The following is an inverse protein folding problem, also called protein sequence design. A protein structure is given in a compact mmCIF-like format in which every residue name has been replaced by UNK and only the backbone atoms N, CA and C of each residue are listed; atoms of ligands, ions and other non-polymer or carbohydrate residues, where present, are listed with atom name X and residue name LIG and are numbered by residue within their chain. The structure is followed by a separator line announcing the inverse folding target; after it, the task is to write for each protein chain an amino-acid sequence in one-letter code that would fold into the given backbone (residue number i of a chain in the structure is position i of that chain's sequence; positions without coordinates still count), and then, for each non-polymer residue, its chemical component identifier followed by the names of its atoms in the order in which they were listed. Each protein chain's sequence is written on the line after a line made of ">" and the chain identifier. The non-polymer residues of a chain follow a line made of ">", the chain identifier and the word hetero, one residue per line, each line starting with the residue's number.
data_IF_060486226956
#
_entry.id   IF_060486226956
#
_cell.length_a   1.000
_cell.length_b   1.000
_cell.length_c   1.000
_cell.angle_alpha   90.00
_cell.angle_beta   90.00
_cell.angle_gamma   90.00
#
_symmetry.space_group_name_H-M   'P 1'
#
loop_
_entity.id
_entity.type
_entity.pdbx_description
1 polymer ?
2 water ?
#
# COMPACT_ATOMS: atom_id res chain seq x y z
N UNK A 14 -39.01 11.25 -17.11
CA UNK A 14 -38.57 10.82 -15.75
C UNK A 14 -37.13 10.27 -15.76
N UNK A 15 -36.79 9.40 -16.73
CA UNK A 15 -35.45 8.79 -16.76
C UNK A 15 -34.34 9.82 -16.94
N UNK A 16 -34.54 10.80 -17.81
CA UNK A 16 -33.47 11.76 -18.07
C UNK A 16 -33.24 12.64 -16.84
N UNK A 17 -34.30 13.00 -16.12
CA UNK A 17 -34.19 13.80 -14.90
C UNK A 17 -33.55 12.99 -13.77
N UNK A 18 -33.92 11.71 -13.69
CA UNK A 18 -33.32 10.77 -12.75
C UNK A 18 -31.81 10.59 -13.01
N UNK A 19 -31.46 10.35 -14.26
CA UNK A 19 -30.05 10.18 -14.65
C UNK A 19 -29.24 11.47 -14.41
N UNK A 20 -29.84 12.64 -14.68
CA UNK A 20 -29.13 13.91 -14.44
C UNK A 20 -28.80 14.08 -12.95
N UNK A 21 -29.75 13.74 -12.09
CA UNK A 21 -29.53 13.82 -10.64
C UNK A 21 -28.40 12.89 -10.19
N UNK A 22 -28.45 11.64 -10.64
CA UNK A 22 -27.48 10.62 -10.25
C UNK A 22 -26.11 10.92 -10.83
N UNK A 23 -26.08 11.41 -12.06
CA UNK A 23 -24.82 11.75 -12.74
C UNK A 23 -24.13 12.95 -12.06
N UNK A 24 -24.93 13.91 -11.59
CA UNK A 24 -24.42 15.02 -10.78
C UNK A 24 -23.74 14.52 -9.48
N UNK A 25 -24.33 13.51 -8.84
CA UNK A 25 -23.72 12.88 -7.68
C UNK A 25 -22.38 12.25 -8.01
N UNK A 26 -22.30 11.59 -9.16
CA UNK A 26 -21.04 10.94 -9.60
C UNK A 26 -19.98 11.98 -9.95
N UNK A 27 -20.37 13.05 -10.63
CA UNK A 27 -19.40 14.09 -11.00
C UNK A 27 -18.87 14.85 -9.75
N UNK A 28 -19.73 15.05 -8.74
CA UNK A 28 -19.32 15.65 -7.47
C UNK A 28 -18.33 14.75 -6.72
N UNK A 29 -18.56 13.44 -6.74
CA UNK A 29 -17.62 12.48 -6.13
C UNK A 29 -16.28 12.41 -6.87
N UNK A 30 -16.31 12.51 -8.18
CA UNK A 30 -15.08 12.63 -8.95
C UNK A 30 -14.32 13.92 -8.60
N UNK A 31 -15.03 15.03 -8.46
CA UNK A 31 -14.39 16.31 -8.08
C UNK A 31 -13.78 16.25 -6.69
N UNK A 32 -14.49 15.62 -5.75
CA UNK A 32 -13.99 15.43 -4.37
C UNK A 32 -13.00 14.26 -4.27
N UNK A 33 -12.59 13.70 -5.41
CA UNK A 33 -11.68 12.55 -5.46
C UNK A 33 -12.19 11.40 -4.59
N UNK A 34 -13.51 11.26 -4.49
CA UNK A 34 -14.14 10.21 -3.69
C UNK A 34 -14.66 9.03 -4.54
N UNK A 35 -13.92 8.66 -5.59
CA UNK A 35 -14.22 7.50 -6.41
C UNK A 35 -12.93 6.74 -6.59
N UNK A 36 -12.97 5.41 -6.44
CA UNK A 36 -11.78 4.57 -6.63
C UNK A 36 -11.13 4.89 -7.97
N UNK A 37 -9.88 5.34 -7.93
CA UNK A 37 -9.19 5.78 -9.14
C UNK A 37 -9.21 4.70 -10.23
N UNK A 38 -9.19 3.44 -9.85
CA UNK A 38 -9.03 2.39 -10.86
C UNK A 38 -10.32 1.97 -11.57
N UNK A 39 -11.47 2.52 -11.19
CA UNK A 39 -12.69 2.25 -11.98
C UNK A 39 -13.40 3.50 -12.46
N UNK A 40 -12.77 4.67 -12.30
CA UNK A 40 -13.25 5.88 -12.95
C UNK A 40 -13.53 5.62 -14.45
N UNK A 41 -12.65 4.87 -15.12
CA UNK A 41 -12.86 4.56 -16.54
C UNK A 41 -14.10 3.74 -16.79
N UNK A 42 -14.24 2.66 -16.02
CA UNK A 42 -15.41 1.80 -16.15
C UNK A 42 -16.67 2.62 -15.95
N UNK A 43 -16.70 3.38 -14.85
CA UNK A 43 -17.90 4.11 -14.46
C UNK A 43 -18.27 5.19 -15.46
N UNK A 44 -17.26 5.91 -15.95
CA UNK A 44 -17.44 6.85 -17.05
C UNK A 44 -18.08 6.13 -18.24
N UNK A 45 -17.49 4.99 -18.61
CA UNK A 45 -17.95 4.22 -19.75
C UNK A 45 -19.43 3.83 -19.58
N UNK A 46 -19.76 3.33 -18.41
CA UNK A 46 -21.11 2.91 -18.09
C UNK A 46 -22.08 4.10 -18.23
N UNK A 47 -21.68 5.24 -17.68
CA UNK A 47 -22.50 6.43 -17.74
C UNK A 47 -22.64 7.00 -19.17
N UNK A 48 -21.75 6.58 -20.07
CA UNK A 48 -21.82 6.98 -21.48
C UNK A 48 -22.88 6.22 -22.27
N UNK A 49 -23.48 5.18 -21.69
CA UNK A 49 -24.67 4.57 -22.29
C UNK A 49 -25.86 5.41 -21.91
N UNK A 50 -26.79 5.57 -22.83
CA UNK A 50 -28.01 6.31 -22.54
C UNK A 50 -28.84 5.61 -21.49
N UNK A 51 -28.89 4.29 -21.54
CA UNK A 51 -29.80 3.54 -20.69
C UNK A 51 -29.27 3.09 -19.33
N UNK A 52 -28.05 3.51 -19.00
CA UNK A 52 -27.43 3.23 -17.69
C UNK A 52 -27.04 4.52 -16.96
N UNK A 53 -27.10 4.46 -15.64
CA UNK A 53 -26.39 5.43 -14.82
C UNK A 53 -25.82 4.72 -13.58
N UNK A 54 -24.56 4.96 -13.28
CA UNK A 54 -23.97 4.41 -12.07
C UNK A 54 -24.55 5.06 -10.83
N UNK A 55 -24.61 4.29 -9.76
CA UNK A 55 -25.04 4.76 -8.46
C UNK A 55 -23.95 4.73 -7.43
N UNK A 56 -23.11 3.71 -7.47
CA UNK A 56 -22.10 3.53 -6.46
C UNK A 56 -21.23 2.37 -6.88
N UNK A 57 -20.05 2.32 -6.32
CA UNK A 57 -19.11 1.34 -6.72
C UNK A 57 -17.99 1.29 -5.72
N UNK A 58 -17.31 0.16 -5.74
CA UNK A 58 -16.09 -0.05 -5.01
C UNK A 58 -15.34 -1.03 -5.91
N UNK A 59 -14.06 -0.81 -6.20
CA UNK A 59 -13.30 -1.73 -7.06
C UNK A 59 -12.65 -2.89 -6.29
N UNK A 60 -12.98 -3.02 -5.02
CA UNK A 60 -12.45 -4.13 -4.21
C UNK A 60 -11.30 -3.68 -3.37
N UNK A 61 -11.17 -4.27 -2.19
CA UNK A 61 -10.06 -3.93 -1.34
C UNK A 61 -9.74 -5.00 -0.33
N UNK A 62 -8.59 -4.84 0.28
CA UNK A 62 -8.17 -5.62 1.42
C UNK A 62 -7.95 -4.60 2.53
N UNK A 63 -8.39 -4.96 3.72
CA UNK A 63 -8.33 -4.07 4.85
C UNK A 63 -7.91 -4.83 6.07
N UNK A 64 -7.36 -4.10 7.04
CA UNK A 64 -7.29 -4.58 8.40
C UNK A 64 -8.12 -3.62 9.26
N UNK A 65 -9.07 -4.18 10.02
CA UNK A 65 -10.04 -3.42 10.76
C UNK A 65 -10.01 -3.88 12.22
N UNK A 66 -9.97 -2.90 13.10
CA UNK A 66 -9.96 -3.05 14.55
C UNK A 66 -11.45 -3.16 14.95
N UNK A 67 -11.85 -4.30 15.53
CA UNK A 67 -13.24 -4.58 15.85
C UNK A 67 -13.36 -5.16 17.24
N UNK A 68 -14.38 -4.71 17.98
CA UNK A 68 -14.66 -5.30 19.28
C UNK A 68 -15.12 -6.75 19.08
N UNK A 69 -16.20 -6.90 18.34
CA UNK A 69 -16.77 -8.20 18.03
C UNK A 69 -16.82 -8.24 16.50
N UNK A 70 -16.88 -9.46 15.91
CA UNK A 70 -17.14 -9.60 14.46
C UNK A 70 -18.48 -8.99 14.04
N UNK A 71 -18.48 -8.28 12.92
CA UNK A 71 -19.67 -7.62 12.44
C UNK A 71 -20.11 -6.42 13.26
N UNK A 72 -19.33 -6.07 14.28
CA UNK A 72 -19.63 -4.87 15.09
C UNK A 72 -19.09 -3.66 14.34
N UNK A 73 -19.85 -3.25 13.33
CA UNK A 73 -19.48 -2.12 12.49
C UNK A 73 -19.40 -0.83 13.34
N UNK A 74 -20.16 -0.77 14.44
CA UNK A 74 -20.15 0.39 15.36
C UNK A 74 -18.81 0.59 16.10
N UNK A 75 -18.05 -0.48 16.31
CA UNK A 75 -16.75 -0.40 16.98
C UNK A 75 -15.58 -0.26 16.01
N UNK A 76 -15.88 -0.38 14.71
CA UNK A 76 -14.87 -0.54 13.65
C UNK A 76 -13.97 0.66 13.43
N UNK A 77 -12.68 0.41 13.27
CA UNK A 77 -11.70 1.41 12.83
C UNK A 77 -10.73 0.75 11.87
N UNK A 78 -10.55 1.35 10.70
CA UNK A 78 -9.62 0.85 9.68
C UNK A 78 -8.19 1.07 10.12
N UNK A 79 -7.44 -0.02 10.20
CA UNK A 79 -6.04 0.03 10.52
C UNK A 79 -5.21 0.10 9.25
N UNK A 80 -5.72 -0.45 8.16
CA UNK A 80 -5.05 -0.36 6.87
C UNK A 80 -6.02 -0.73 5.79
N UNK A 81 -5.80 -0.20 4.59
CA UNK A 81 -6.72 -0.42 3.47
C UNK A 81 -5.92 -0.32 2.17
N UNK A 82 -6.11 -1.26 1.27
CA UNK A 82 -5.36 -1.31 0.03
C UNK A 82 -6.35 -1.63 -1.09
N UNK A 83 -6.28 -0.90 -2.18
CA UNK A 83 -7.05 -1.16 -3.39
C UNK A 83 -6.33 -2.10 -4.33
N UNK A 84 -5.06 -2.42 -4.05
CA UNK A 84 -4.25 -3.36 -4.83
C UNK A 84 -3.60 -4.41 -3.92
N UNK A 85 -2.91 -5.38 -4.54
CA UNK A 85 -2.17 -6.43 -3.82
C UNK A 85 -1.30 -5.86 -2.72
N UNK A 86 -1.20 -6.56 -1.59
CA UNK A 86 -0.58 -6.03 -0.40
C UNK A 86 0.52 -6.97 0.10
N UNK A 87 1.61 -6.41 0.61
CA UNK A 87 2.67 -7.20 1.22
C UNK A 87 2.23 -7.74 2.55
N UNK A 88 2.65 -8.96 2.87
CA UNK A 88 2.30 -9.54 4.18
C UNK A 88 2.70 -8.58 5.28
N UNK A 89 3.82 -7.91 5.04
CA UNK A 89 4.40 -6.92 5.93
C UNK A 89 3.52 -5.70 6.23
N UNK A 90 2.85 -5.19 5.20
CA UNK A 90 1.89 -4.10 5.36
C UNK A 90 0.74 -4.56 6.30
N UNK A 91 0.28 -5.78 6.10
CA UNK A 91 -0.81 -6.32 6.91
C UNK A 91 -0.45 -6.50 8.40
N UNK A 92 0.74 -7.03 8.66
CA UNK A 92 1.20 -7.24 10.03
C UNK A 92 1.34 -5.92 10.77
N UNK A 93 1.92 -4.96 10.07
CA UNK A 93 2.10 -3.57 10.52
C UNK A 93 0.82 -2.90 11.02
N UNK A 94 -0.24 -2.99 10.21
CA UNK A 94 -1.57 -2.55 10.58
C UNK A 94 -2.12 -3.28 11.80
N UNK A 95 -2.03 -4.60 11.74
CA UNK A 95 -2.54 -5.46 12.78
C UNK A 95 -1.87 -5.15 14.12
N UNK A 96 -0.58 -4.83 14.08
CA UNK A 96 0.16 -4.55 15.32
C UNK A 96 -0.28 -3.27 15.97
N UNK A 97 -1.04 -2.47 15.23
CA UNK A 97 -1.59 -1.26 15.80
C UNK A 97 -2.97 -1.47 16.40
N UNK A 98 -3.50 -2.68 16.37
CA UNK A 98 -4.84 -2.87 16.94
C UNK A 98 -4.92 -2.54 18.43
N UNK A 99 -6.03 -1.94 18.84
CA UNK A 99 -6.40 -1.76 20.22
C UNK A 99 -7.52 -2.72 20.70
N UNK A 100 -8.16 -3.41 19.76
CA UNK A 100 -9.19 -4.40 20.02
C UNK A 100 -8.75 -5.61 19.19
N UNK A 101 -9.63 -6.21 18.39
CA UNK A 101 -9.23 -7.36 17.56
C UNK A 101 -9.07 -6.89 16.14
N UNK A 102 -7.88 -7.09 15.56
CA UNK A 102 -7.65 -6.76 14.18
C UNK A 102 -8.15 -7.89 13.30
N UNK A 103 -8.97 -7.55 12.31
CA UNK A 103 -9.47 -8.48 11.32
C UNK A 103 -8.92 -8.15 9.93
N UNK A 104 -8.45 -9.19 9.23
CA UNK A 104 -8.10 -9.09 7.80
C UNK A 104 -9.36 -9.37 6.98
N UNK A 105 -9.72 -8.41 6.14
CA UNK A 105 -10.97 -8.46 5.37
C UNK A 105 -10.65 -8.14 3.94
N UNK A 106 -11.12 -9.00 3.04
CA UNK A 106 -11.06 -8.75 1.59
C UNK A 106 -12.48 -8.44 1.06
N UNK A 107 -12.65 -7.25 0.49
CA UNK A 107 -13.93 -6.87 -0.11
C UNK A 107 -13.80 -7.01 -1.62
N UNK A 108 -14.66 -7.80 -2.24
CA UNK A 108 -14.62 -7.83 -3.69
C UNK A 108 -15.27 -6.60 -4.33
N UNK A 109 -15.07 -6.45 -5.65
CA UNK A 109 -15.65 -5.34 -6.38
C UNK A 109 -17.15 -5.39 -6.27
N UNK A 110 -17.77 -4.23 -6.16
CA UNK A 110 -19.22 -4.14 -6.22
C UNK A 110 -19.64 -2.86 -6.97
N UNK A 111 -20.47 -3.02 -7.98
CA UNK A 111 -20.92 -1.89 -8.78
C UNK A 111 -22.45 -1.90 -8.78
N UNK A 112 -23.06 -0.74 -8.57
CA UNK A 112 -24.52 -0.55 -8.75
C UNK A 112 -24.79 0.38 -9.93
N UNK A 113 -25.66 -0.09 -10.81
CA UNK A 113 -26.03 0.62 -12.03
C UNK A 113 -27.55 0.59 -12.18
N UNK A 114 -28.13 1.76 -12.31
CA UNK A 114 -29.53 1.88 -12.65
C UNK A 114 -29.65 1.76 -14.16
N UNK A 115 -30.70 1.06 -14.58
CA UNK A 115 -30.94 0.79 -15.98
C UNK A 115 -32.35 1.28 -16.34
N UNK A 116 -32.48 1.77 -17.57
CA UNK A 116 -33.72 2.40 -18.00
C UNK A 116 -34.92 1.48 -18.19
N UNK A 117 -34.70 0.25 -18.64
CA UNK A 117 -35.77 -0.68 -18.88
C UNK A 117 -35.27 -2.10 -18.63
N UNK A 118 -36.19 -3.05 -18.73
CA UNK A 118 -35.87 -4.44 -18.49
C UNK A 118 -34.84 -4.99 -19.49
N UNK A 119 -34.92 -4.57 -20.75
CA UNK A 119 -33.92 -5.00 -21.75
C UNK A 119 -32.51 -4.54 -21.39
N UNK A 120 -32.43 -3.30 -20.91
CA UNK A 120 -31.13 -2.75 -20.50
C UNK A 120 -30.56 -3.51 -19.30
N UNK A 121 -31.40 -3.83 -18.33
CA UNK A 121 -30.98 -4.64 -17.19
C UNK A 121 -30.43 -6.00 -17.64
N UNK A 122 -31.14 -6.66 -18.54
CA UNK A 122 -30.76 -7.97 -19.04
C UNK A 122 -29.43 -7.90 -19.77
N UNK A 123 -29.24 -6.85 -20.55
CA UNK A 123 -27.97 -6.60 -21.23
C UNK A 123 -26.79 -6.49 -20.27
N UNK A 124 -26.95 -5.67 -19.25
CA UNK A 124 -25.88 -5.45 -18.29
C UNK A 124 -25.58 -6.70 -17.45
N UNK A 125 -26.63 -7.41 -17.06
CA UNK A 125 -26.51 -8.65 -16.29
C UNK A 125 -25.78 -9.71 -17.07
N UNK A 126 -26.07 -9.77 -18.36
CA UNK A 126 -25.46 -10.73 -19.21
C UNK A 126 -23.96 -10.42 -19.42
N UNK A 127 -23.62 -9.15 -19.63
CA UNK A 127 -22.21 -8.76 -19.70
C UNK A 127 -21.47 -9.07 -18.39
N UNK A 128 -22.09 -8.76 -17.25
CA UNK A 128 -21.48 -9.01 -15.95
C UNK A 128 -21.19 -10.48 -15.81
N UNK A 129 -22.17 -11.30 -16.19
CA UNK A 129 -22.01 -12.76 -16.12
C UNK A 129 -20.89 -13.24 -17.05
N UNK A 130 -20.88 -12.71 -18.25
CA UNK A 130 -19.81 -12.99 -19.22
C UNK A 130 -18.43 -12.69 -18.62
N UNK A 131 -18.35 -11.65 -17.81
CA UNK A 131 -17.09 -11.23 -17.23
C UNK A 131 -16.63 -12.11 -16.08
N UNK A 132 -17.55 -12.87 -15.50
CA UNK A 132 -17.27 -13.76 -14.38
C UNK A 132 -17.88 -13.33 -13.06
N UNK A 133 -18.71 -12.30 -13.07
CA UNK A 133 -19.40 -11.93 -11.85
C UNK A 133 -20.63 -12.77 -11.66
N UNK A 134 -20.47 -13.88 -10.98
CA UNK A 134 -21.63 -14.64 -10.53
C UNK A 134 -22.24 -13.76 -9.48
N UNK A 135 -23.45 -14.06 -9.07
CA UNK A 135 -24.09 -13.29 -8.00
C UNK A 135 -24.39 -11.80 -8.36
N UNK A 136 -24.52 -11.55 -9.68
CA UNK A 136 -25.05 -10.29 -10.17
C UNK A 136 -26.57 -10.38 -10.33
N UNK A 137 -27.29 -9.33 -9.90
CA UNK A 137 -28.74 -9.34 -9.85
C UNK A 137 -29.39 -7.95 -9.76
N UNK A 138 -30.66 -7.89 -10.06
CA UNK A 138 -31.43 -6.66 -9.85
C UNK A 138 -31.88 -6.57 -8.39
N UNK A 139 -31.33 -5.59 -7.66
CA UNK A 139 -31.60 -5.47 -6.23
C UNK A 139 -32.72 -4.49 -5.95
N UNK A 140 -33.13 -3.74 -6.96
CA UNK A 140 -34.32 -2.95 -6.85
C UNK A 140 -34.95 -2.90 -8.20
N UNK A 141 -36.17 -3.41 -8.33
CA UNK A 141 -36.85 -3.42 -9.63
C UNK A 141 -37.26 -2.03 -10.04
N UNK A 142 -37.48 -1.16 -9.05
CA UNK A 142 -37.90 0.22 -9.27
C UNK A 142 -37.19 0.91 -10.46
N UNK A 143 -35.89 1.18 -10.36
CA UNK A 143 -35.12 1.68 -11.52
C UNK A 143 -34.10 0.63 -11.99
N UNK A 144 -34.54 -0.62 -12.02
CA UNK A 144 -33.72 -1.77 -12.40
C UNK A 144 -32.27 -1.60 -11.97
N UNK A 145 -32.06 -1.42 -10.67
CA UNK A 145 -30.70 -1.25 -10.18
C UNK A 145 -30.03 -2.61 -10.14
N UNK A 146 -29.06 -2.81 -11.00
CA UNK A 146 -28.34 -4.04 -11.07
C UNK A 146 -27.13 -3.94 -10.15
N UNK A 147 -26.95 -4.94 -9.30
CA UNK A 147 -25.73 -5.08 -8.50
C UNK A 147 -24.78 -6.03 -9.20
N UNK A 148 -23.56 -5.58 -9.48
CA UNK A 148 -22.55 -6.48 -10.04
C UNK A 148 -21.57 -6.76 -8.91
N UNK A 149 -21.47 -8.02 -8.54
CA UNK A 149 -20.75 -8.40 -7.32
C UNK A 149 -20.33 -9.87 -7.27
N UNK A 150 -19.64 -10.23 -6.19
CA UNK A 150 -19.04 -11.55 -5.96
C UNK A 150 -19.18 -11.86 -4.47
N UNK A 151 -18.82 -13.08 -4.07
CA UNK A 151 -18.96 -13.56 -2.65
C UNK A 151 -17.91 -12.96 -1.71
N UNK A 152 -18.34 -12.39 -0.59
CA UNK A 152 -17.59 -11.28 0.08
C UNK A 152 -16.92 -11.54 1.45
N UNK A 153 -16.16 -12.62 1.55
CA UNK A 153 -15.58 -13.02 2.85
C UNK A 153 -14.29 -13.85 2.90
N UNK A 154 -13.19 -13.16 2.64
CA UNK A 154 -12.05 -13.36 3.48
C UNK A 154 -12.40 -12.40 4.59
N UNK A 155 -12.56 -12.95 5.77
CA UNK A 155 -12.77 -12.16 6.95
C UNK A 155 -12.29 -13.00 8.13
N UNK A 156 -11.11 -12.68 8.67
CA UNK A 156 -10.61 -13.47 9.81
C UNK A 156 -9.81 -12.69 10.79
N UNK A 157 -9.86 -13.06 12.07
CA UNK A 157 -9.10 -12.33 13.08
C UNK A 157 -7.61 -12.68 13.06
N UNK A 158 -6.74 -11.67 13.20
CA UNK A 158 -5.30 -11.91 13.15
C UNK A 158 -4.48 -11.33 14.34
N UNK A 159 -5.02 -10.38 15.08
CA UNK A 159 -4.28 -9.83 16.21
C UNK A 159 -5.27 -9.29 17.22
N UNK A 160 -4.83 -9.15 18.46
CA UNK A 160 -5.62 -8.60 19.52
C UNK A 160 -4.76 -7.66 20.38
N UNK A 161 -5.20 -6.42 20.55
CA UNK A 161 -4.47 -5.46 21.37
C UNK A 161 -2.97 -5.45 20.97
N UNK A 162 -2.70 -5.41 19.68
CA UNK A 162 -1.32 -5.35 19.16
C UNK A 162 -0.51 -6.64 19.20
N UNK A 163 -1.14 -7.74 19.59
CA UNK A 163 -0.46 -9.05 19.61
C UNK A 163 -1.09 -10.04 18.63
N UNK A 164 -0.23 -10.77 17.91
CA UNK A 164 -0.66 -11.67 16.85
C UNK A 164 -1.36 -12.88 17.46
N UNK A 165 -2.45 -13.30 16.81
CA UNK A 165 -3.16 -14.56 17.15
C UNK A 165 -2.74 -15.77 16.34
N UNK A 166 -2.10 -15.51 15.22
CA UNK A 166 -1.69 -16.56 14.30
C UNK A 166 -0.21 -16.37 13.97
N UNK A 167 0.42 -17.46 13.53
CA UNK A 167 1.87 -17.44 13.26
C UNK A 167 2.14 -16.78 11.92
N UNK A 168 3.40 -16.48 11.66
CA UNK A 168 3.76 -15.77 10.43
C UNK A 168 3.42 -16.58 9.19
N UNK A 169 3.55 -17.90 9.24
CA UNK A 169 3.23 -18.74 8.07
C UNK A 169 1.76 -18.65 7.70
N UNK A 170 0.90 -18.76 8.71
CA UNK A 170 -0.52 -18.69 8.51
C UNK A 170 -0.96 -17.31 8.00
N UNK A 171 -0.39 -16.25 8.58
CA UNK A 171 -0.69 -14.92 8.10
C UNK A 171 -0.29 -14.81 6.65
N UNK A 172 0.91 -15.29 6.31
CA UNK A 172 1.36 -15.21 4.94
C UNK A 172 0.41 -15.92 3.97
N UNK A 173 -0.04 -17.10 4.38
CA UNK A 173 -0.98 -17.89 3.60
C UNK A 173 -2.28 -17.18 3.38
N UNK A 174 -2.87 -16.61 4.41
CA UNK A 174 -4.18 -15.95 4.22
C UNK A 174 -4.08 -14.62 3.47
N UNK A 175 -2.94 -13.93 3.56
CA UNK A 175 -2.70 -12.71 2.79
C UNK A 175 -2.49 -12.98 1.30
N UNK A 176 -1.67 -13.97 0.97
CA UNK A 176 -1.53 -14.43 -0.41
C UNK A 176 -2.86 -14.78 -1.03
N UNK A 177 -3.71 -15.44 -0.25
CA UNK A 177 -5.01 -15.84 -0.75
C UNK A 177 -5.85 -14.59 -1.01
N UNK A 178 -5.76 -13.61 -0.12
CA UNK A 178 -6.52 -12.37 -0.22
C UNK A 178 -6.08 -11.57 -1.45
N UNK A 179 -4.77 -11.53 -1.65
CA UNK A 179 -4.19 -10.91 -2.83
C UNK A 179 -4.71 -11.50 -4.10
N UNK A 180 -4.77 -12.82 -4.14
CA UNK A 180 -5.18 -13.55 -5.32
C UNK A 180 -6.64 -13.35 -5.67
N UNK A 181 -7.47 -13.18 -4.65
CA UNK A 181 -8.90 -12.94 -4.82
C UNK A 181 -9.12 -11.51 -5.32
N UNK A 182 -8.39 -10.57 -4.76
CA UNK A 182 -8.51 -9.17 -5.16
C UNK A 182 -8.13 -8.98 -6.61
N UNK A 183 -7.02 -9.60 -6.99
CA UNK A 183 -6.59 -9.62 -8.37
C UNK A 183 -7.64 -10.21 -9.34
N UNK A 184 -8.28 -11.32 -8.97
CA UNK A 184 -9.32 -11.92 -9.80
C UNK A 184 -10.53 -10.99 -9.95
N UNK A 185 -10.81 -10.18 -8.92
CA UNK A 185 -11.84 -9.15 -8.97
C UNK A 185 -11.51 -8.07 -9.99
N UNK A 186 -10.25 -7.66 -10.01
CA UNK A 186 -9.76 -6.64 -10.94
C UNK A 186 -9.78 -7.17 -12.37
N UNK A 187 -9.43 -8.44 -12.53
CA UNK A 187 -9.53 -9.09 -13.83
C UNK A 187 -10.95 -9.03 -14.35
N UNK A 188 -11.92 -9.33 -13.50
CA UNK A 188 -13.31 -9.34 -13.94
C UNK A 188 -13.81 -7.93 -14.25
N UNK A 189 -13.39 -6.96 -13.46
CA UNK A 189 -13.68 -5.56 -13.77
C UNK A 189 -13.11 -5.15 -15.13
N UNK A 190 -11.88 -5.54 -15.41
CA UNK A 190 -11.25 -5.29 -16.73
C UNK A 190 -12.01 -5.94 -17.89
N UNK A 191 -12.48 -7.17 -17.67
CA UNK A 191 -13.25 -7.88 -18.70
C UNK A 191 -14.60 -7.24 -18.98
N UNK A 192 -15.19 -6.68 -17.95
CA UNK A 192 -16.49 -6.07 -18.07
C UNK A 192 -16.35 -4.77 -18.83
N UNK A 193 -15.22 -4.08 -18.62
CA UNK A 193 -14.95 -2.81 -19.29
C UNK A 193 -14.71 -3.10 -20.77
N UNK A 194 -13.90 -4.11 -21.04
CA UNK A 194 -13.71 -4.61 -22.40
C UNK A 194 -15.02 -4.90 -23.12
N UNK A 195 -15.86 -5.69 -22.48
CA UNK A 195 -17.14 -6.13 -23.07
C UNK A 195 -18.02 -4.96 -23.44
N UNK A 196 -18.20 -4.06 -22.50
CA UNK A 196 -18.92 -2.82 -22.72
C UNK A 196 -18.27 -1.91 -23.79
N UNK A 197 -16.95 -1.84 -23.78
CA UNK A 197 -16.21 -1.15 -24.85
C UNK A 197 -16.38 -1.80 -26.20
N UNK A 198 -16.33 -3.13 -26.26
CA UNK A 198 -16.51 -3.84 -27.52
C UNK A 198 -17.91 -3.53 -28.05
N UNK A 199 -18.88 -3.57 -27.15
CA UNK A 199 -20.24 -3.23 -27.49
C UNK A 199 -20.32 -1.81 -28.01
N UNK A 200 -19.91 -0.87 -27.16
CA UNK A 200 -20.02 0.58 -27.45
C UNK A 200 -19.29 1.00 -28.74
N UNK A 201 -18.20 0.32 -29.07
CA UNK A 201 -17.37 0.74 -30.21
C UNK A 201 -17.74 0.06 -31.53
N UNK A 202 -18.90 -0.61 -31.58
CA UNK A 202 -19.28 -1.36 -32.80
C UNK A 202 -19.18 -0.56 -34.09
N UNK A 203 -19.64 0.67 -34.07
CA UNK A 203 -19.52 1.47 -35.28
C UNK A 203 -18.61 2.70 -35.14
N UNK A 204 -17.55 2.53 -34.36
CA UNK A 204 -16.53 3.56 -34.18
C UNK A 204 -15.92 4.04 -35.46
N UNK A 205 -15.87 3.19 -36.50
CA UNK A 205 -15.20 3.56 -37.73
C UNK A 205 -16.13 3.65 -38.93
N UNK A 206 -17.44 3.56 -38.71
CA UNK A 206 -18.45 3.62 -39.78
C UNK A 206 -19.66 4.49 -39.43
N UNK A 207 -19.90 5.50 -40.27
CA UNK A 207 -21.05 6.39 -40.16
C UNK A 207 -22.40 5.66 -40.29
N UNK A 208 -22.47 4.65 -41.17
CA UNK A 208 -23.70 3.91 -41.50
C UNK A 208 -23.95 2.69 -40.58
CA UNK B 13 35.25 -1.06 30.99
C UNK B 13 34.45 -0.06 30.13
N UNK B 14 35.13 0.63 29.20
CA UNK B 14 34.52 1.70 28.43
C UNK B 14 33.50 1.17 27.38
N UNK B 15 33.88 0.13 26.60
CA UNK B 15 32.98 -0.47 25.61
C UNK B 15 31.70 -0.94 26.26
N UNK B 16 31.82 -1.65 27.37
CA UNK B 16 30.66 -2.31 27.99
C UNK B 16 29.66 -1.26 28.50
N UNK B 17 30.17 -0.16 29.05
CA UNK B 17 29.30 0.94 29.53
C UNK B 17 28.68 1.69 28.36
N UNK B 18 29.45 1.90 27.30
CA UNK B 18 28.95 2.54 26.08
C UNK B 18 27.85 1.71 25.45
N UNK B 19 28.04 0.38 25.36
CA UNK B 19 27.02 -0.49 24.81
C UNK B 19 25.76 -0.54 25.69
N UNK B 20 25.94 -0.57 26.99
CA UNK B 20 24.77 -0.56 27.91
C UNK B 20 23.87 0.65 27.66
N UNK B 21 24.49 1.82 27.50
CA UNK B 21 23.78 3.06 27.27
C UNK B 21 23.06 3.05 25.94
N UNK B 22 23.71 2.60 24.88
CA UNK B 22 23.06 2.56 23.57
C UNK B 22 21.98 1.49 23.46
N UNK B 23 22.20 0.36 24.11
CA UNK B 23 21.29 -0.71 24.07
C UNK B 23 20.00 -0.35 24.86
N UNK B 24 20.17 0.42 25.94
CA UNK B 24 19.05 0.98 26.69
C UNK B 24 18.19 1.88 25.79
N UNK B 25 18.84 2.70 24.97
CA UNK B 25 18.15 3.53 23.98
C UNK B 25 17.36 2.74 22.96
N UNK B 26 17.91 1.61 22.55
CA UNK B 26 17.25 0.71 21.60
C UNK B 26 16.09 -0.05 22.27
N UNK B 27 16.27 -0.50 23.49
CA UNK B 27 15.16 -1.17 24.18
C UNK B 27 14.00 -0.19 24.45
N UNK B 28 14.30 1.05 24.81
CA UNK B 28 13.22 2.05 25.03
C UNK B 28 12.45 2.27 23.74
N UNK B 29 13.15 2.37 22.62
CA UNK B 29 12.49 2.51 21.30
C UNK B 29 11.60 1.33 20.94
N UNK B 30 12.06 0.13 21.22
CA UNK B 30 11.21 -1.05 21.06
C UNK B 30 9.95 -0.94 21.89
N UNK B 31 10.09 -0.58 23.18
CA UNK B 31 8.94 -0.39 24.09
C UNK B 31 7.95 0.68 23.66
N UNK B 32 8.45 1.78 23.14
CA UNK B 32 7.62 2.85 22.58
C UNK B 32 7.12 2.49 21.16
N UNK B 33 7.42 1.29 20.69
CA UNK B 33 7.09 0.90 19.31
C UNK B 33 7.66 1.86 18.25
N UNK B 34 8.81 2.48 18.55
CA UNK B 34 9.49 3.37 17.59
C UNK B 34 10.68 2.71 16.91
N UNK B 35 10.51 1.47 16.48
CA UNK B 35 11.50 0.76 15.68
C UNK B 35 10.77 0.16 14.50
N UNK B 36 11.31 0.31 13.30
CA UNK B 36 10.69 -0.25 12.12
C UNK B 36 10.49 -1.72 12.36
N UNK B 37 9.23 -2.14 12.40
CA UNK B 37 8.90 -3.49 12.90
C UNK B 37 9.55 -4.60 12.05
N UNK B 38 9.84 -4.32 10.78
CA UNK B 38 10.44 -5.32 9.91
C UNK B 38 11.95 -5.50 10.07
N UNK B 39 12.60 -4.66 10.87
CA UNK B 39 14.02 -4.93 11.19
C UNK B 39 14.38 -5.12 12.64
N UNK B 40 13.37 -5.19 13.47
CA UNK B 40 13.56 -5.58 14.86
C UNK B 40 14.44 -6.84 14.94
N UNK B 41 14.16 -7.83 14.10
CA UNK B 41 14.89 -9.08 14.16
C UNK B 41 16.36 -8.92 13.83
N UNK B 42 16.66 -8.16 12.77
CA UNK B 42 18.02 -7.79 12.39
C UNK B 42 18.78 -7.02 13.44
N UNK B 43 18.14 -6.01 14.02
CA UNK B 43 18.80 -5.19 15.05
C UNK B 43 18.98 -5.93 16.35
N UNK B 44 18.03 -6.78 16.73
CA UNK B 44 18.23 -7.68 17.85
C UNK B 44 19.47 -8.54 17.61
N UNK B 45 19.57 -9.10 16.41
CA UNK B 45 20.67 -10.00 16.07
C UNK B 45 21.98 -9.24 16.15
N UNK B 46 22.04 -8.08 15.52
CA UNK B 46 23.29 -7.29 15.53
C UNK B 46 23.69 -7.03 16.99
N UNK B 47 22.73 -6.63 17.83
CA UNK B 47 23.02 -6.29 19.23
C UNK B 47 23.36 -7.53 20.11
N UNK B 48 23.11 -8.74 19.62
CA UNK B 48 23.53 -9.99 20.27
C UNK B 48 25.01 -10.29 20.12
N UNK B 49 25.70 -9.63 19.21
CA UNK B 49 27.14 -9.77 19.10
C UNK B 49 27.80 -8.94 20.19
N UNK B 50 28.80 -9.48 20.87
CA UNK B 50 29.46 -8.74 21.94
C UNK B 50 30.05 -7.46 21.40
N UNK B 51 30.52 -7.48 20.18
CA UNK B 51 31.30 -6.33 19.68
C UNK B 51 30.56 -5.33 18.74
N UNK B 52 29.22 -5.42 18.73
CA UNK B 52 28.36 -4.46 18.03
C UNK B 52 27.35 -3.79 18.97
N UNK B 53 27.02 -2.55 18.65
CA UNK B 53 25.75 -2.00 19.15
C UNK B 53 25.12 -1.07 18.10
N UNK B 54 23.84 -1.27 17.84
CA UNK B 54 23.14 -0.40 16.91
C UNK B 54 23.04 1.02 17.50
N UNK B 55 23.11 2.00 16.62
CA UNK B 55 22.87 3.39 16.99
C UNK B 55 21.59 3.99 16.45
N UNK B 56 21.22 3.61 15.23
CA UNK B 56 20.08 4.19 14.55
C UNK B 56 19.82 3.36 13.31
N UNK B 57 18.62 3.48 12.76
CA UNK B 57 18.27 2.68 11.61
C UNK B 57 16.97 3.17 11.01
N UNK B 58 16.84 2.94 9.71
CA UNK B 58 15.62 3.14 8.97
C UNK B 58 15.57 1.94 8.01
N UNK B 59 14.43 1.24 7.95
CA UNK B 59 14.31 0.10 7.01
C UNK B 59 13.92 0.48 5.58
N UNK B 60 13.88 1.78 5.29
CA UNK B 60 13.58 2.22 3.92
C UNK B 60 12.15 2.67 3.87
N UNK B 61 11.90 3.72 3.09
CA UNK B 61 10.55 4.18 2.95
C UNK B 61 10.32 4.96 1.67
N UNK B 62 9.03 5.10 1.33
CA UNK B 62 8.60 5.99 0.29
C UNK B 62 7.85 7.15 0.92
N UNK B 63 8.01 8.35 0.41
CA UNK B 63 7.23 9.42 0.96
C UNK B 63 6.82 10.42 -0.11
N UNK B 64 5.79 11.18 0.20
CA UNK B 64 5.46 12.38 -0.56
C UNK B 64 5.51 13.54 0.39
N UNK B 65 6.35 14.52 0.04
CA UNK B 65 6.70 15.64 0.89
C UNK B 65 6.38 16.93 0.17
N UNK B 66 5.71 17.84 0.87
CA UNK B 66 5.38 19.18 0.35
C UNK B 66 6.57 20.11 0.62
N UNK B 67 7.22 20.64 -0.42
CA UNK B 67 8.48 21.40 -0.29
C UNK B 67 8.41 22.71 -1.08
N UNK B 68 9.01 23.77 -0.56
CA UNK B 68 9.09 25.06 -1.28
C UNK B 68 10.11 24.89 -2.42
N UNK B 69 11.27 24.35 -2.06
CA UNK B 69 12.32 24.08 -3.03
C UNK B 69 13.06 22.83 -2.59
N UNK B 70 13.66 22.08 -3.55
CA UNK B 70 14.25 20.80 -3.16
C UNK B 70 15.36 21.00 -2.14
N UNK B 71 15.41 20.09 -1.16
CA UNK B 71 16.33 20.22 -0.03
C UNK B 71 15.98 21.30 0.99
N UNK B 72 14.85 22.01 0.81
CA UNK B 72 14.42 23.04 1.77
C UNK B 72 13.68 22.33 2.91
N UNK B 73 14.46 21.74 3.82
CA UNK B 73 13.91 21.00 4.97
C UNK B 73 13.04 21.90 5.83
N UNK B 74 13.40 23.18 5.85
CA UNK B 74 12.66 24.16 6.64
C UNK B 74 11.21 24.35 6.17
N UNK B 75 10.97 24.18 4.88
CA UNK B 75 9.62 24.33 4.33
C UNK B 75 8.85 22.97 4.27
N UNK B 76 9.49 21.87 4.64
CA UNK B 76 8.92 20.52 4.40
C UNK B 76 7.75 20.15 5.30
N UNK B 77 6.76 19.50 4.68
CA UNK B 77 5.63 18.87 5.38
C UNK B 77 5.37 17.51 4.73
N UNK B 78 5.29 16.46 5.54
CA UNK B 78 5.01 15.14 4.99
C UNK B 78 3.54 14.98 4.66
N UNK B 79 3.29 14.64 3.40
CA UNK B 79 1.93 14.46 2.92
C UNK B 79 1.58 12.99 2.99
N UNK B 80 2.60 12.14 2.92
CA UNK B 80 2.41 10.71 3.06
C UNK B 80 3.72 9.98 3.29
N UNK B 81 3.68 8.88 4.05
CA UNK B 81 4.87 8.04 4.32
C UNK B 81 4.55 6.54 4.21
N UNK B 82 5.39 5.72 3.57
CA UNK B 82 5.06 4.27 3.47
C UNK B 82 6.30 3.40 3.62
N UNK B 83 6.25 2.49 4.58
CA UNK B 83 7.44 1.71 4.98
C UNK B 83 7.61 0.40 4.22
N UNK B 84 6.53 -0.07 3.61
CA UNK B 84 6.48 -1.38 3.01
C UNK B 84 6.01 -1.40 1.57
N UNK B 85 5.66 -0.26 1.00
CA UNK B 85 5.27 -0.14 -0.40
C UNK B 85 4.06 0.75 -0.54
N UNK B 86 3.83 1.28 -1.72
CA UNK B 86 2.76 2.29 -1.89
C UNK B 86 2.02 2.04 -3.20
N UNK B 87 0.72 2.29 -3.18
CA UNK B 87 -0.09 2.24 -4.38
C UNK B 87 -0.06 3.60 -5.04
N UNK B 88 -0.25 3.61 -6.35
CA UNK B 88 -0.20 4.84 -7.12
C UNK B 88 -1.28 5.80 -6.65
N UNK B 89 -2.43 5.28 -6.26
CA UNK B 89 -3.55 6.13 -5.82
C UNK B 89 -3.22 6.82 -4.53
N UNK B 90 -2.43 6.13 -3.70
CA UNK B 90 -2.05 6.63 -2.39
C UNK B 90 -1.11 7.80 -2.59
N UNK B 91 -0.17 7.63 -3.50
CA UNK B 91 0.75 8.72 -3.88
C UNK B 91 0.01 9.91 -4.50
N UNK B 92 -0.93 9.66 -5.40
CA UNK B 92 -1.70 10.73 -5.99
C UNK B 92 -2.50 11.57 -4.99
N UNK B 93 -3.15 10.89 -4.04
CA UNK B 93 -3.94 11.51 -3.01
C UNK B 93 -3.11 12.39 -2.07
N UNK B 94 -1.94 11.87 -1.66
CA UNK B 94 -0.96 12.66 -0.95
C UNK B 94 -0.58 13.89 -1.76
N UNK B 95 -0.15 13.66 -3.01
CA UNK B 95 0.33 14.74 -3.88
C UNK B 95 -0.75 15.80 -4.14
N UNK B 96 -1.98 15.36 -4.32
CA UNK B 96 -3.07 16.29 -4.59
C UNK B 96 -3.41 17.16 -3.37
N UNK B 97 -2.80 16.84 -2.22
CA UNK B 97 -2.93 17.69 -1.04
C UNK B 97 -1.80 18.67 -0.90
N UNK B 98 -0.85 18.68 -1.82
CA UNK B 98 0.25 19.63 -1.77
C UNK B 98 -0.25 21.08 -1.82
N UNK B 99 0.38 21.96 -1.06
CA UNK B 99 0.14 23.40 -1.16
C UNK B 99 1.35 24.15 -1.68
N UNK B 100 2.47 23.42 -1.78
CA UNK B 100 3.66 23.91 -2.44
C UNK B 100 3.99 22.85 -3.52
N UNK B 101 5.19 22.30 -3.58
CA UNK B 101 5.50 21.26 -4.62
C UNK B 101 5.60 19.97 -3.91
N UNK B 102 4.85 18.94 -4.36
CA UNK B 102 4.96 17.63 -3.86
C UNK B 102 6.07 16.90 -4.58
N UNK B 103 6.93 16.28 -3.80
CA UNK B 103 8.05 15.43 -4.29
C UNK B 103 7.86 14.01 -3.82
N UNK B 104 8.05 13.05 -4.75
CA UNK B 104 8.05 11.65 -4.47
C UNK B 104 9.51 11.31 -4.16
N UNK B 105 9.73 10.71 -3.01
CA UNK B 105 11.08 10.43 -2.53
C UNK B 105 11.11 8.99 -2.05
N UNK B 106 12.17 8.28 -2.46
CA UNK B 106 12.44 6.95 -1.98
C UNK B 106 13.72 6.96 -1.16
N UNK B 107 13.62 6.51 0.09
CA UNK B 107 14.74 6.50 1.03
C UNK B 107 15.17 5.07 1.20
N UNK B 108 16.41 4.76 0.87
CA UNK B 108 16.79 3.35 1.04
C UNK B 108 17.12 3.04 2.50
N UNK B 109 17.29 1.76 2.84
CA UNK B 109 17.58 1.37 4.21
C UNK B 109 18.91 1.99 4.63
N UNK B 110 18.99 2.42 5.85
CA UNK B 110 20.25 2.85 6.46
C UNK B 110 20.37 2.36 7.93
N UNK B 111 21.53 1.84 8.29
CA UNK B 111 21.77 1.43 9.65
C UNK B 111 23.13 1.94 10.09
N UNK B 112 23.22 2.44 11.32
CA UNK B 112 24.44 2.78 11.96
C UNK B 112 24.73 1.81 13.11
N UNK B 113 25.93 1.26 13.11
CA UNK B 113 26.37 0.28 14.15
C UNK B 113 27.77 0.62 14.63
N UNK B 114 27.88 0.86 15.94
CA UNK B 114 29.15 1.13 16.57
C UNK B 114 29.80 -0.20 16.81
N UNK B 115 31.09 -0.29 16.53
CA UNK B 115 31.81 -1.56 16.59
C UNK B 115 32.99 -1.40 17.53
N UNK B 116 33.27 -2.42 18.32
CA UNK B 116 34.27 -2.31 19.40
C UNK B 116 35.73 -2.05 18.94
N UNK B 117 36.13 -2.66 17.81
CA UNK B 117 37.50 -2.58 17.32
C UNK B 117 37.56 -2.66 15.79
N UNK B 118 38.76 -2.55 15.25
CA UNK B 118 38.91 -2.61 13.82
C UNK B 118 38.46 -3.92 13.23
N UNK B 119 38.74 -5.02 13.93
CA UNK B 119 38.34 -6.31 13.43
C UNK B 119 36.86 -6.49 13.31
N UNK B 120 36.14 -5.99 14.32
CA UNK B 120 34.67 -6.03 14.30
C UNK B 120 34.07 -5.17 13.16
N UNK B 121 34.62 -3.99 12.97
CA UNK B 121 34.20 -3.16 11.85
C UNK B 121 34.37 -3.92 10.54
N UNK B 122 35.55 -4.53 10.33
CA UNK B 122 35.80 -5.24 9.08
C UNK B 122 34.80 -6.36 8.81
N UNK B 123 34.52 -7.13 9.86
CA UNK B 123 33.55 -8.18 9.81
C UNK B 123 32.14 -7.70 9.41
N UNK B 124 31.69 -6.59 9.98
CA UNK B 124 30.40 -6.07 9.65
C UNK B 124 30.33 -5.50 8.25
N UNK B 125 31.37 -4.76 7.90
CA UNK B 125 31.49 -4.23 6.55
C UNK B 125 31.48 -5.33 5.51
N UNK B 126 32.14 -6.44 5.81
CA UNK B 126 32.19 -7.51 4.84
C UNK B 126 30.80 -8.18 4.71
N UNK B 127 30.12 -8.36 5.83
CA UNK B 127 28.75 -8.86 5.79
C UNK B 127 27.81 -7.98 4.96
N UNK B 128 27.85 -6.69 5.20
CA UNK B 128 27.00 -5.72 4.51
C UNK B 128 27.29 -5.71 3.03
N UNK B 129 28.56 -5.78 2.70
CA UNK B 129 28.97 -5.90 1.32
C UNK B 129 28.43 -7.14 0.63
N UNK B 130 28.57 -8.29 1.29
CA UNK B 130 28.01 -9.56 0.83
C UNK B 130 26.51 -9.46 0.57
N UNK B 131 25.83 -8.73 1.42
CA UNK B 131 24.39 -8.56 1.35
C UNK B 131 23.95 -7.67 0.19
N UNK B 132 24.89 -6.93 -0.39
CA UNK B 132 24.60 -6.04 -1.54
C UNK B 132 24.56 -4.58 -1.17
N UNK B 133 24.89 -4.24 0.07
CA UNK B 133 24.91 -2.85 0.46
C UNK B 133 26.26 -2.27 0.02
N UNK B 134 26.31 -1.81 -1.21
CA UNK B 134 27.44 -1.07 -1.69
C UNK B 134 27.43 0.25 -0.94
N UNK B 135 28.50 1.00 -0.96
CA UNK B 135 28.43 2.26 -0.24
C UNK B 135 28.20 2.12 1.29
N UNK B 136 28.51 0.96 1.88
CA UNK B 136 28.73 0.89 3.30
C UNK B 136 30.18 1.38 3.62
N UNK B 137 30.39 1.91 4.83
CA UNK B 137 31.69 2.45 5.24
C UNK B 137 31.74 2.85 6.69
N UNK B 138 32.92 3.12 7.23
CA UNK B 138 33.03 3.64 8.58
C UNK B 138 33.00 5.14 8.51
N UNK B 139 31.98 5.73 9.14
CA UNK B 139 31.71 7.16 9.00
C UNK B 139 32.26 7.92 10.19
N UNK B 140 32.65 7.19 11.23
CA UNK B 140 33.36 7.77 12.33
C UNK B 140 34.32 6.73 12.85
N UNK B 141 35.60 7.01 12.79
CA UNK B 141 36.59 6.05 13.27
C UNK B 141 36.55 5.96 14.77
N UNK B 142 36.17 7.06 15.42
CA UNK B 142 36.06 7.10 16.89
C UNK B 142 35.56 5.79 17.49
N UNK B 143 34.28 5.43 17.33
CA UNK B 143 33.81 4.08 17.81
C UNK B 143 33.45 3.21 16.62
N UNK B 144 34.33 3.22 15.64
CA UNK B 144 34.11 2.53 14.41
C UNK B 144 32.64 2.45 14.07
N UNK B 145 32.00 3.61 13.86
CA UNK B 145 30.58 3.58 13.42
C UNK B 145 30.55 3.21 11.93
N UNK B 146 29.97 2.06 11.64
CA UNK B 146 29.77 1.58 10.29
C UNK B 146 28.38 2.01 9.87
N UNK B 147 28.32 2.70 8.74
CA UNK B 147 27.07 3.01 8.06
C UNK B 147 26.81 1.93 6.99
N UNK B 148 25.68 1.31 7.09
CA UNK B 148 25.24 0.31 6.10
C UNK B 148 24.13 0.98 5.30
N UNK B 149 24.38 1.20 4.02
CA UNK B 149 23.49 2.03 3.23
C UNK B 149 23.59 1.74 1.71
N UNK B 150 22.58 2.26 0.99
CA UNK B 150 22.51 2.19 -0.48
C UNK B 150 22.52 3.61 -1.08
N UNK B 151 22.29 3.74 -2.39
CA UNK B 151 22.29 5.08 -3.08
C UNK B 151 20.87 5.61 -3.41
N UNK B 152 20.58 6.83 -2.96
CA UNK B 152 19.19 7.29 -2.65
C UNK B 152 18.32 7.76 -3.81
N UNK B 153 18.34 6.96 -4.88
CA UNK B 153 18.10 7.36 -6.30
C UNK B 153 16.78 8.04 -6.75
N UNK B 154 15.70 7.90 -5.96
CA UNK B 154 14.39 8.51 -6.36
C UNK B 154 14.06 9.78 -5.58
N UNK B 155 14.03 10.88 -6.30
CA UNK B 155 13.54 12.12 -5.78
C UNK B 155 13.03 12.92 -6.99
N UNK B 156 11.73 13.10 -7.12
CA UNK B 156 11.23 13.95 -8.23
C UNK B 156 9.97 14.70 -7.92
N UNK B 157 9.78 15.83 -8.59
CA UNK B 157 8.54 16.57 -8.32
C UNK B 157 7.37 15.97 -9.10
N UNK B 158 6.21 15.93 -8.46
CA UNK B 158 5.03 15.34 -9.05
C UNK B 158 3.77 16.22 -9.07
N UNK B 159 3.64 17.22 -8.20
CA UNK B 159 2.45 18.07 -8.21
C UNK B 159 2.87 19.41 -7.64
N UNK B 160 2.08 20.41 -7.92
CA UNK B 160 2.22 21.75 -7.33
C UNK B 160 0.86 22.30 -7.00
N UNK B 161 0.68 22.70 -5.74
CA UNK B 161 -0.58 23.25 -5.24
C UNK B 161 -1.75 22.34 -5.60
N UNK B 162 -1.59 21.05 -5.35
CA UNK B 162 -2.67 20.11 -5.57
C UNK B 162 -2.91 19.71 -7.02
N UNK B 163 -2.06 20.15 -7.93
CA UNK B 163 -2.23 19.82 -9.35
C UNK B 163 -1.08 19.03 -9.90
N UNK B 164 -1.38 18.02 -10.70
CA UNK B 164 -0.33 17.14 -11.15
C UNK B 164 0.57 17.83 -12.18
N UNK B 165 1.88 17.57 -12.10
CA UNK B 165 2.87 18.04 -13.09
C UNK B 165 3.20 17.00 -14.15
N UNK B 166 2.85 15.75 -13.87
CA UNK B 166 3.14 14.69 -14.77
C UNK B 166 1.89 13.83 -15.06
N UNK B 167 1.88 13.13 -16.21
CA UNK B 167 0.69 12.38 -16.59
C UNK B 167 0.61 11.11 -15.78
N UNK B 168 -0.55 10.45 -15.85
CA UNK B 168 -0.82 9.30 -15.00
C UNK B 168 0.07 8.11 -15.27
N UNK B 169 0.40 7.89 -16.54
CA UNK B 169 1.29 6.79 -16.90
C UNK B 169 2.70 7.00 -16.36
N UNK B 170 3.17 8.23 -16.41
CA UNK B 170 4.46 8.59 -15.86
C UNK B 170 4.52 8.39 -14.36
N UNK B 171 3.54 8.92 -13.65
CA UNK B 171 3.47 8.69 -12.19
C UNK B 171 3.47 7.25 -11.84
N UNK B 172 2.67 6.51 -12.58
CA UNK B 172 2.56 5.06 -12.34
C UNK B 172 3.89 4.38 -12.52
N UNK B 173 4.67 4.84 -13.50
CA UNK B 173 5.93 4.19 -13.74
C UNK B 173 6.92 4.47 -12.62
N UNK B 174 7.00 5.72 -12.16
CA UNK B 174 7.98 6.09 -11.12
C UNK B 174 7.59 5.58 -9.76
N UNK B 175 6.31 5.36 -9.56
CA UNK B 175 5.82 4.71 -8.31
C UNK B 175 6.14 3.25 -8.26
N UNK B 176 5.94 2.58 -9.38
CA UNK B 176 6.32 1.23 -9.54
C UNK B 176 7.81 1.05 -9.30
N UNK B 177 8.62 1.85 -9.95
CA UNK B 177 10.06 1.92 -9.68
C UNK B 177 10.44 2.10 -8.18
N UNK B 178 9.84 3.08 -7.51
CA UNK B 178 10.08 3.30 -6.11
C UNK B 178 9.74 2.07 -5.26
N UNK B 179 8.64 1.39 -5.57
CA UNK B 179 8.30 0.18 -4.83
C UNK B 179 9.28 -0.96 -5.09
N UNK B 180 9.71 -1.10 -6.33
CA UNK B 180 10.74 -2.11 -6.65
C UNK B 180 12.01 -1.86 -5.82
N UNK B 181 12.42 -0.61 -5.75
CA UNK B 181 13.64 -0.20 -5.02
C UNK B 181 13.53 -0.42 -3.52
N UNK B 182 12.36 -0.09 -2.96
CA UNK B 182 12.10 -0.29 -1.55
C UNK B 182 12.17 -1.76 -1.25
N UNK B 183 11.55 -2.53 -2.12
CA UNK B 183 11.60 -3.97 -2.04
C UNK B 183 13.02 -4.61 -2.14
N UNK B 184 13.81 -4.19 -3.12
CA UNK B 184 15.22 -4.56 -3.16
C UNK B 184 15.97 -4.22 -1.86
N UNK B 185 15.60 -3.13 -1.19
CA UNK B 185 16.21 -2.78 0.10
C UNK B 185 15.92 -3.77 1.18
N UNK B 186 14.64 -4.20 1.23
CA UNK B 186 14.19 -5.19 2.20
C UNK B 186 14.93 -6.51 2.03
N UNK B 187 15.09 -6.96 0.78
CA UNK B 187 15.87 -8.18 0.45
C UNK B 187 17.33 -8.08 0.88
N UNK B 188 17.91 -6.89 0.73
CA UNK B 188 19.26 -6.70 1.23
C UNK B 188 19.38 -6.81 2.73
N UNK B 189 18.40 -6.25 3.45
CA UNK B 189 18.30 -6.42 4.90
C UNK B 189 18.14 -7.89 5.28
N UNK B 190 17.33 -8.62 4.53
CA UNK B 190 17.22 -10.06 4.72
C UNK B 190 18.55 -10.75 4.53
N UNK B 191 19.23 -10.48 3.41
CA UNK B 191 20.58 -11.06 3.17
C UNK B 191 21.60 -10.76 4.27
N UNK B 192 21.55 -9.53 4.78
CA UNK B 192 22.40 -9.17 5.91
C UNK B 192 22.05 -9.98 7.16
N UNK B 193 20.76 -10.12 7.43
CA UNK B 193 20.34 -10.97 8.53
C UNK B 193 20.92 -12.39 8.37
N UNK B 194 20.77 -12.98 7.19
CA UNK B 194 21.33 -14.28 6.91
C UNK B 194 22.85 -14.33 7.08
N UNK B 195 23.60 -13.38 6.51
CA UNK B 195 25.06 -13.32 6.75
C UNK B 195 25.42 -13.33 8.25
N UNK B 196 24.73 -12.51 9.04
CA UNK B 196 25.02 -12.45 10.48
C UNK B 196 24.60 -13.73 11.20
N UNK B 197 23.48 -14.31 10.83
CA UNK B 197 23.07 -15.64 11.39
C UNK B 197 24.12 -16.76 11.16
N UNK B 198 24.83 -16.68 10.03
CA UNK B 198 25.94 -17.58 9.74
C UNK B 198 27.13 -17.39 10.65
N UNK B 199 27.40 -16.15 11.08
CA UNK B 199 28.49 -15.90 12.03
C UNK B 199 28.16 -16.41 13.42
N UNK B 200 26.91 -16.29 13.83
CA UNK B 200 26.49 -16.85 15.12
C UNK B 200 26.44 -18.37 15.11
N UNK B 201 27.31 -18.99 14.32
CA UNK B 201 27.15 -20.39 13.95
C UNK B 201 28.43 -20.91 13.33
#
# INVERSE_FOLDING_TARGET
>A
XGSDKIHHHHHHXMWEQFKKEKLRGYLEAKNQRKVDFDIVELLDLINSFDDFVTLSSCSGRIAVVDLEKPGDKASSLFLGKWHEGVEVSEVAEAALRSRKVAWLIQYPPIIHVACRNIGAAKLLMNAANTAGFRRSGVISLSNYVVEIASLERIELPVAEKGLMLVDDAYLSYVVRWANEKLLKGKEKLGRLQEALESLQRENAYCSD
>B
XGSDKIHHHHHHMMWEQFKKEKLRGYLEAKNQRKVDFDIVELLDLINSFDDFVTLSSCSGRIAVVDLEKPGDKASSLFLGKWHEGVEVSEVAEAALRSRKVAWLIQYPPIIHVACRNIGAAKLLMNAANTAGFRRSGVISLSNYVVEIASLERIELPVAEKGLMLVDDAYLSYVVRWANEKLLKGKEKLGRLQEALESLQRENAYCSD
#
